data_IF_840854151945
#
_entry.id   IF_840854151945
#
_cell.length_a   1.000
_cell.length_b   1.000
_cell.length_c   1.000
_cell.angle_alpha   90.00
_cell.angle_beta   90.00
_cell.angle_gamma   90.00
#
_symmetry.space_group_name_H-M   'P 1'
#
loop_
_entity.id
_entity.type
_entity.pdbx_description
1 polymer ?
#
# COMPACT_ATOMS: atom_id res chain seq x y z
N UNK A 1 25.14 5.07 19.79
CA UNK A 1 25.29 4.36 18.25
C UNK A 1 24.39 3.67 18.00
N UNK A 2 23.42 3.85 17.01
CA UNK A 2 22.18 2.79 16.66
C UNK A 2 22.96 1.80 15.59
N UNK A 3 23.81 0.65 15.96
CA UNK A 3 24.45 0.30 14.29
C UNK A 3 23.23 -0.84 14.03
N UNK A 4 22.14 -0.66 14.83
CA UNK A 4 20.97 -1.13 13.46
C UNK A 4 19.53 -1.20 13.45
N UNK A 5 19.52 0.81 13.42
CA UNK A 5 18.42 1.60 12.64
C UNK A 5 17.71 0.98 11.38
N UNK A 6 16.65 1.00 11.39
CA UNK A 6 16.15 1.28 10.22
C UNK A 6 14.61 2.19 9.80
N UNK A 7 14.59 2.20 8.65
CA UNK A 7 12.82 3.02 8.05
C UNK A 7 12.11 2.64 8.97
N UNK A 8 11.03 3.57 9.63
CA UNK A 8 9.57 2.66 10.60
C UNK A 8 8.86 2.11 10.07
N UNK A 9 8.67 0.80 10.47
CA UNK A 9 7.59 -0.20 10.24
C UNK A 9 5.97 0.35 9.50
N UNK A 10 5.42 -0.21 8.84
CA UNK A 10 3.94 0.39 8.80
C UNK A 10 2.97 0.47 10.32
N UNK A 11 3.76 -0.42 11.20
CA UNK A 11 2.96 -0.98 12.37
C UNK A 11 1.50 -1.33 12.77
N UNK A 12 0.94 -1.45 11.36
CA UNK A 12 -0.11 -2.17 11.17
C UNK A 12 -0.64 -3.29 11.94
N UNK A 13 -1.76 -2.93 12.21
CA UNK A 13 -2.97 -4.58 13.18
C UNK A 13 -2.24 -5.53 12.96
N UNK A 14 -1.86 -6.58 12.96
CA UNK A 14 -2.16 -8.32 12.74
C UNK A 14 -3.17 -8.47 11.57
N UNK A 15 -4.34 -8.20 12.48
CA UNK A 15 -5.86 -8.24 11.21
C UNK A 15 -5.56 -7.77 10.23
N UNK A 16 -5.03 -6.80 10.05
CA UNK A 16 -5.03 -5.82 8.92
C UNK A 16 -4.09 -6.23 7.78
N UNK A 17 -2.98 -6.54 8.59
CA UNK A 17 -1.64 -6.88 7.38
C UNK A 17 -0.54 -8.11 7.98
N UNK A 18 -0.77 -9.22 7.70
CA UNK A 18 0.78 -10.31 7.90
C UNK A 18 1.17 -10.80 6.71
N UNK A 19 0.63 -9.93 5.61
CA UNK A 19 1.17 -10.50 4.33
C UNK A 19 3.07 -11.35 3.94
N UNK A 20 3.55 -10.75 4.66
CA UNK A 20 4.98 -10.75 5.02
C UNK A 20 5.56 -11.50 5.81
N UNK A 21 4.77 -12.75 6.47
CA UNK A 21 4.91 -13.52 7.22
C UNK A 21 4.44 -13.58 8.90
N UNK A 22 4.48 -12.60 9.47
CA UNK A 22 4.41 -12.07 10.77
C UNK A 22 3.94 -10.23 10.91
N UNK A 23 3.66 -10.70 12.46
CA UNK A 23 3.60 -9.32 12.47
C UNK A 23 4.23 -8.28 12.42
N UNK A 24 4.52 -6.46 12.57
CA UNK A 24 5.30 -5.50 12.26
C UNK A 24 6.11 -5.47 13.50
N UNK A 25 5.87 -6.07 14.41
CA UNK A 25 6.93 -6.48 15.66
C UNK A 25 7.61 -7.44 15.47
N UNK A 26 7.25 -8.87 14.88
CA UNK A 26 8.00 -9.44 14.62
C UNK A 26 9.03 -9.58 13.73
N UNK A 27 8.47 -8.91 12.53
CA UNK A 27 9.45 -7.92 11.34
C UNK A 27 10.09 -7.16 12.24
N UNK A 28 10.29 -6.55 12.94
CA UNK A 28 10.98 -5.25 13.55
C UNK A 28 12.39 -6.18 14.19
N UNK A 29 12.02 -7.54 14.90
CA UNK A 29 12.78 -7.82 15.69
C UNK A 29 13.55 -8.65 15.09
N UNK A 30 13.00 -9.25 13.53
CA UNK A 30 13.86 -10.18 12.82
C UNK A 30 14.55 -9.04 12.08
N UNK A 31 14.74 -7.74 11.55
CA UNK A 31 15.26 -6.96 10.84
C UNK A 31 16.51 -7.14 12.15
N UNK A 32 16.24 -6.40 13.38
CA UNK A 32 17.61 -6.22 13.85
C UNK A 32 18.38 -7.23 14.49
N UNK A 33 17.94 -8.23 14.32
CA UNK A 33 18.08 -9.97 14.68
C UNK A 33 19.13 -10.21 13.38
N UNK A 34 18.93 -9.00 12.21
CA UNK A 34 19.58 -9.63 10.73
C UNK A 34 19.18 -10.76 9.57
N UNK A 35 17.72 -11.67 10.21
CA UNK A 35 17.34 -12.30 9.43
C UNK A 35 16.37 -12.03 8.49
N UNK A 36 15.84 -10.48 8.74
CA UNK A 36 15.40 -9.75 7.10
C UNK A 36 15.21 -8.58 7.16
N UNK A 37 14.96 -7.90 6.16
CA UNK A 37 15.10 -6.56 5.77
C UNK A 37 14.08 -5.79 5.48
N UNK A 38 14.10 -4.67 5.74
CA UNK A 38 13.30 -3.54 5.71
C UNK A 38 12.09 -3.85 4.26
N UNK A 39 12.69 -4.02 3.21
CA UNK A 39 12.17 -4.23 2.10
C UNK A 39 11.48 -5.48 1.72
N UNK A 40 11.91 -6.47 2.94
CA UNK A 40 11.04 -7.71 3.26
C UNK A 40 9.10 -6.92 3.12
N UNK A 41 9.05 -6.34 3.92
CA UNK A 41 7.69 -5.69 4.01
C UNK A 41 7.05 -5.33 2.72
N UNK A 42 6.24 -5.87 1.95
CA UNK A 42 5.59 -5.53 1.10
C UNK A 42 4.48 -4.72 0.93
N UNK A 43 3.75 -4.13 2.06
CA UNK A 43 3.31 -2.94 2.17
C UNK A 43 4.43 -0.97 1.67
N UNK A 44 5.79 -1.24 1.12
CA UNK A 44 5.61 -0.55 0.98
C UNK A 44 6.50 -0.33 -0.91
N UNK A 45 5.46 -1.62 -1.20
CA UNK A 45 5.09 -1.54 -2.84
C UNK A 45 4.34 -1.30 -3.20
N UNK A 46 4.65 0.18 -3.97
CA UNK A 46 4.43 1.34 -4.62
C UNK A 46 2.91 0.94 -5.19
N UNK A 47 2.38 2.16 -3.91
CA UNK A 47 0.91 2.36 -3.88
C UNK A 47 0.47 2.91 -5.77
N UNK A 48 0.03 1.82 -6.11
CA UNK A 48 -1.01 1.79 -7.61
C UNK A 48 -2.16 3.06 -7.50
N UNK A 49 -2.54 3.33 -6.43
CA UNK A 49 -3.66 3.98 -5.83
C UNK A 49 -3.71 5.25 -5.34
N UNK A 50 -3.86 6.57 -4.82
CA UNK A 50 -3.92 7.81 -4.31
C UNK A 50 -5.57 8.16 -3.70
N UNK A 51 -5.78 8.00 -2.78
CA UNK A 51 -7.16 8.31 -2.45
C UNK A 51 -6.97 9.44 -1.45
N UNK A 52 -7.79 11.22 -1.93
CA UNK A 52 -7.88 12.30 -0.93
C UNK A 52 -9.29 12.38 -0.35
N UNK A 53 -9.34 12.16 1.11
CA UNK A 53 -10.49 13.48 1.29
C UNK A 53 -10.41 14.43 2.12
N UNK A 54 -10.94 15.40 1.53
CA UNK A 54 -10.59 16.77 1.70
C UNK A 54 -9.23 17.31 2.12
N UNK A 55 -8.44 16.76 0.50
CA UNK A 55 -6.91 16.97 0.75
C UNK A 55 -5.98 16.49 1.42
N UNK A 56 -6.54 15.42 2.39
CA UNK A 56 -5.43 14.18 2.67
C UNK A 56 -5.56 13.23 2.46
N UNK A 57 -4.23 12.69 2.23
CA UNK A 57 -3.88 11.47 1.96
C UNK A 57 -4.55 10.15 2.84
N UNK A 58 -5.29 9.14 2.31
CA UNK A 58 -5.51 8.13 2.99
C UNK A 58 -4.58 6.88 2.48
N UNK A 59 -4.09 6.43 3.88
CA UNK A 59 -3.41 4.76 3.87
C UNK A 59 -4.66 3.64 3.15
N UNK A 60 -3.85 3.26 1.97
CA UNK A 60 -4.61 2.45 1.72
C UNK A 60 -3.93 0.87 1.98
N UNK A 61 -4.55 -0.04 2.38
CA UNK A 61 -4.11 -1.58 2.36
C UNK A 61 -4.38 -2.27 0.78
N UNK A 62 -3.38 -2.84 1.17
CA UNK A 62 -2.48 -3.50 -0.30
C UNK A 62 -3.93 -4.03 -0.61
N UNK A 63 -4.49 -4.95 -0.14
CA UNK A 63 -6.32 -5.63 -0.24
C UNK A 63 -7.34 -4.53 -1.25
N UNK A 64 -7.41 -3.44 -0.29
CA UNK A 64 -8.22 -2.55 -0.63
C UNK A 64 -7.94 -1.63 -1.54
N UNK A 65 -6.59 -1.38 -1.84
CA UNK A 65 -5.93 -0.99 -3.76
C UNK A 65 -6.13 -1.77 -4.96
N UNK A 66 -5.75 -3.08 -4.47
CA UNK A 66 -6.05 -3.77 -5.40
C UNK A 66 -7.86 -3.93 -6.26
N UNK A 67 -8.58 -4.20 -5.02
CA UNK A 67 -10.29 -3.84 -5.38
C UNK A 67 -10.66 -2.90 -5.90
N UNK A 68 -10.02 -1.48 -5.67
CA UNK A 68 -10.63 -0.69 -6.44
C UNK A 68 -9.56 -0.13 -7.50
N UNK A 69 -8.61 -0.60 -7.96
CA UNK A 69 -7.97 -0.70 -9.06
C UNK A 69 -8.95 -1.15 -9.98
N UNK A 70 -9.21 -2.75 -9.42
CA UNK A 70 -9.86 -3.68 -10.66
C UNK A 70 -11.12 -3.03 -10.87
N UNK A 71 -11.92 -2.54 -9.88
CA UNK A 71 -12.92 -1.99 -9.65
C UNK A 71 -13.20 -0.40 -10.97
N UNK A 72 -12.05 0.06 -11.09
CA UNK A 72 -11.77 1.56 -11.59
C UNK A 72 -11.83 0.97 -12.90
N UNK A 73 -10.62 0.29 -13.45
CA UNK A 73 -10.03 -0.43 -14.61
C UNK A 73 -11.27 -1.31 -15.62
N UNK A 74 -12.35 -2.01 -14.45
CA UNK A 74 -13.49 -2.57 -15.20
C UNK A 74 -14.39 -1.60 -15.79
N UNK A 75 -14.58 -0.18 -15.15
CA UNK A 75 -15.42 0.50 -15.29
C UNK A 75 -14.78 1.39 -17.12
N UNK A 76 -13.60 1.69 -16.70
CA UNK A 76 -12.70 2.58 -17.92
C UNK A 76 -12.84 1.63 -19.21
N UNK A 77 -12.75 0.39 -19.09
CA UNK A 77 -12.28 -0.62 -19.91
C UNK A 77 -13.62 -0.74 -20.63
N UNK A 78 -14.81 -0.15 -20.51
CA UNK A 78 -16.01 -0.21 -21.16
C UNK A 78 -16.34 1.40 -21.76
N UNK A 79 -15.72 1.87 -21.29
CA UNK A 79 -15.41 3.49 -22.29
C UNK A 79 -14.81 3.28 -23.78
N UNK A 80 -15.79 4.27 -24.27
CA UNK A 80 -14.99 4.38 -25.96
C UNK A 80 -13.82 5.25 -25.63
N UNK A 81 -12.94 5.26 -26.34
CA UNK A 81 -12.35 6.29 -27.00
C UNK A 81 -11.44 6.61 -25.93
N UNK A 82 -11.00 5.77 -24.47
CA UNK A 82 -10.03 6.27 -24.14
C UNK A 82 -8.60 5.44 -24.10
N UNK A 83 -7.38 5.91 -24.15
CA UNK A 83 -6.13 5.40 -24.14
C UNK A 83 -5.71 4.66 -22.93
N UNK A 84 -5.46 3.63 -23.01
CA UNK A 84 -5.01 2.76 -21.93
C UNK A 84 -3.42 3.29 -21.04
N UNK A 85 -3.37 2.50 -19.69
CA UNK A 85 -2.22 3.55 -18.95
C UNK A 85 -1.65 5.09 -19.39
N UNK A 86 -2.98 5.70 -19.10
CA UNK A 86 -2.75 7.33 -18.92
C UNK A 86 -3.42 7.17 -17.25
N UNK A 87 -2.54 8.16 -16.87
CA UNK A 87 -3.24 9.26 -15.64
C UNK A 87 -4.96 8.87 -15.29
N UNK A 88 -5.72 8.09 -14.11
CA UNK A 88 -7.02 8.34 -14.46
C UNK A 88 -6.97 9.33 -12.82
N UNK A 89 -7.84 10.54 -13.17
CA UNK A 89 -8.56 11.24 -11.88
C UNK A 89 -10.21 11.29 -11.84
N UNK A 90 -10.41 10.76 -10.89
CA UNK A 90 -11.83 10.26 -10.16
C UNK A 90 -11.92 11.76 -8.74
N UNK A 91 -12.91 12.63 -9.55
CA UNK A 91 -13.90 13.36 -8.49
C UNK A 91 -15.04 13.10 -8.02
N UNK A 92 -15.24 12.49 -7.00
CA UNK A 92 -16.43 12.11 -6.33
C UNK A 92 -17.26 14.04 -5.67
N UNK A 93 -18.59 14.78 -6.04
CA UNK A 93 -18.97 15.19 -5.35
C UNK A 93 -19.97 14.87 -4.22
N UNK A 94 -19.94 16.17 -3.20
CA UNK A 94 -21.16 15.81 -2.05
C UNK A 94 -22.52 16.16 -2.55
#
# INVERSE_FOLDING_TARGET
MLTKSFEMLPAADPECCSRCGGSCFQMAGDIVQGRRKRSDCVMDGSSKISLKVDGKEVLIVPFVQEILRDSIMAVINNLRDIVPDREIQINIRP
#
